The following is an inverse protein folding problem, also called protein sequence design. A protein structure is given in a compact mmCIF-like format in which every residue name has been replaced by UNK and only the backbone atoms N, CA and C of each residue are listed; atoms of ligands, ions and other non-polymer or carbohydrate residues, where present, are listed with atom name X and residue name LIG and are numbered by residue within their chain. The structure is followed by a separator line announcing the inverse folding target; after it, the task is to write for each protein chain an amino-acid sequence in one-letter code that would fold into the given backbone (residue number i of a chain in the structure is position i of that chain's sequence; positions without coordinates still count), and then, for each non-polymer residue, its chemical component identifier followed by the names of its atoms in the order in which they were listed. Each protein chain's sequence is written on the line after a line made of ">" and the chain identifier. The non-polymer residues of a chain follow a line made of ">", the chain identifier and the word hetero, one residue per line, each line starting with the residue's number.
data_IF_073269434016
#
_entry.id   IF_073269434016
#
_cell.length_a   1.000
_cell.length_b   1.000
_cell.length_c   1.000
_cell.angle_alpha   90.00
_cell.angle_beta   90.00
_cell.angle_gamma   90.00
#
_symmetry.space_group_name_H-M   'P 1'
#
loop_
_entity.id
_entity.type
_entity.pdbx_description
1 polymer ?
#
# COMPACT_ATOMS: atom_id res chain seq x y z
N UNK A 1 11.14 3.66 22.37
CA UNK A 1 10.42 4.26 21.60
C UNK A 1 11.17 4.32 20.30
N UNK A 2 11.05 3.36 18.87
CA UNK A 2 11.82 3.48 17.54
C UNK A 2 10.16 4.04 16.70
N UNK A 3 9.90 5.14 16.15
CA UNK A 3 9.45 5.86 14.92
C UNK A 3 8.91 4.39 13.77
N UNK A 4 7.73 4.06 13.63
CA UNK A 4 7.04 3.12 12.67
C UNK A 4 7.58 3.91 11.55
N UNK A 5 8.04 3.64 10.86
CA UNK A 5 9.09 4.73 9.32
C UNK A 5 7.58 4.00 7.99
N UNK A 6 6.30 4.71 8.40
CA UNK A 6 5.83 4.93 7.76
C UNK A 6 6.28 6.66 7.19
N UNK A 7 7.22 6.57 6.01
CA UNK A 7 7.46 7.85 6.09
C UNK A 7 6.88 8.88 5.85
N UNK A 8 6.76 9.81 6.84
CA UNK A 8 6.02 10.93 6.57
C UNK A 8 6.49 11.91 4.90
N UNK A 9 5.14 11.76 3.99
CA UNK A 9 5.84 12.60 3.10
C UNK A 9 5.73 14.14 3.67
N UNK A 10 4.75 14.27 3.88
CA UNK A 10 5.08 15.73 4.56
C UNK A 10 3.78 16.32 4.52
N UNK A 11 3.66 17.38 4.86
CA UNK A 11 2.44 18.71 4.38
C UNK A 11 2.47 18.48 2.85
N UNK A 12 1.32 18.81 2.27
CA UNK A 12 1.05 19.05 0.85
C UNK A 12 1.75 20.31 0.58
N UNK A 13 2.33 20.20 -0.95
CA UNK A 13 2.15 21.51 -1.03
C UNK A 13 1.89 22.71 -1.18
N UNK A 14 2.09 24.33 -1.09
CA UNK A 14 0.92 25.31 -1.49
C UNK A 14 -0.17 25.40 -2.83
N UNK A 15 -1.20 25.11 -2.53
CA UNK A 15 -2.26 24.74 -3.41
C UNK A 15 -2.37 23.53 -4.36
N UNK A 16 -1.74 22.59 -3.58
CA UNK A 16 -2.36 21.23 -3.66
C UNK A 16 -3.71 20.66 -2.90
N UNK A 17 -4.13 19.95 -3.82
CA UNK A 17 -5.30 19.02 -2.94
C UNK A 17 -4.89 17.42 -2.79
N UNK A 18 -5.23 17.01 -1.61
CA UNK A 18 -5.51 16.08 -1.40
C UNK A 18 -6.77 15.36 -0.94
N UNK A 19 -6.63 14.15 -1.46
CA UNK A 19 -8.42 13.22 -1.23
C UNK A 19 -7.92 11.82 -1.04
N UNK A 20 -8.20 11.23 0.24
CA UNK A 20 -8.09 9.91 0.27
C UNK A 20 -9.82 9.40 0.16
N UNK A 21 -9.75 8.28 -1.17
CA UNK A 21 -10.77 7.28 -0.86
C UNK A 21 -10.68 6.17 -0.89
N UNK A 22 -12.25 5.82 -0.34
CA UNK A 22 -12.09 4.60 0.37
C UNK A 22 -12.22 3.83 -1.18
N UNK A 23 -10.95 2.35 -1.61
CA UNK A 23 -10.67 1.84 -2.37
C UNK A 23 -12.27 0.78 -3.29
N UNK A 24 -13.20 0.60 -2.44
CA UNK A 24 -14.59 0.08 -2.82
C UNK A 24 -15.71 0.86 -3.38
N UNK A 25 -16.12 1.80 -1.88
CA UNK A 25 -17.01 2.57 -1.97
C UNK A 25 -16.78 4.06 -2.77
N UNK A 26 -15.45 4.44 -3.09
CA UNK A 26 -14.95 5.52 -3.78
C UNK A 26 -15.38 6.96 -3.06
N UNK A 27 -15.68 6.79 -1.73
CA UNK A 27 -16.50 7.65 -0.52
C UNK A 27 -14.94 8.24 -0.60
N UNK A 28 -14.73 9.25 -0.01
CA UNK A 28 -13.79 10.00 0.90
C UNK A 28 -13.75 9.55 2.50
N UNK A 29 -12.75 9.28 2.61
CA UNK A 29 -12.44 8.66 4.27
C UNK A 29 -12.01 10.09 5.00
N UNK A 30 -12.48 9.97 6.14
CA UNK A 30 -12.49 10.79 7.03
C UNK A 30 -10.85 10.82 7.74
N UNK A 31 -10.53 12.05 8.74
CA UNK A 31 -9.13 12.10 9.24
C UNK A 31 -8.81 11.26 9.85
N UNK A 32 -7.21 10.42 10.03
CA UNK A 32 -6.83 9.10 10.54
C UNK A 32 -6.64 7.81 9.61
N UNK A 33 -8.15 7.86 8.52
CA UNK A 33 -8.60 6.86 7.90
C UNK A 33 -7.78 6.43 6.70
N UNK A 34 -7.68 5.68 6.36
CA UNK A 34 -6.72 4.38 5.41
C UNK A 34 -7.83 5.12 4.12
N UNK A 35 -7.11 5.11 2.41
CA UNK A 35 -7.45 4.77 1.92
C UNK A 35 -6.50 5.52 0.70
N UNK A 36 -7.19 5.54 -0.62
CA UNK A 36 -6.01 5.76 -1.72
C UNK A 36 -5.92 7.35 -2.51
N UNK A 37 -4.56 7.37 -2.19
CA UNK A 37 -4.45 8.72 -2.01
C UNK A 37 -4.35 9.64 -3.93
N UNK A 38 -5.19 10.73 -3.57
CA UNK A 38 -5.44 11.02 -4.78
C UNK A 38 -5.11 12.63 -4.11
N UNK A 39 -3.95 13.40 -5.71
CA UNK A 39 -3.27 14.33 -5.94
C UNK A 39 -4.18 14.99 -6.49
N UNK A 40 -4.72 16.49 -6.05
CA UNK A 40 -4.72 17.60 -6.96
C UNK A 40 -3.67 19.11 -7.37
N UNK A 41 -3.81 20.18 -8.39
CA UNK A 41 -3.52 21.27 -7.61
C UNK A 41 -2.57 21.51 -8.74
N UNK A 42 -1.85 22.87 -8.98
CA UNK A 42 -0.69 23.69 -10.52
C UNK A 42 -0.21 22.82 -11.04
N UNK A 43 0.27 21.61 -10.54
CA UNK A 43 1.34 20.12 -10.70
C UNK A 43 1.02 19.11 -11.30
N UNK A 44 -0.17 19.20 -11.60
CA UNK A 44 -1.08 17.93 -12.50
C UNK A 44 -0.79 18.19 -14.14
N UNK A 45 -0.21 16.77 -13.97
CA UNK A 45 0.24 16.38 -15.14
C UNK A 45 -1.25 16.58 -16.53
N UNK A 46 -1.02 16.84 -17.94
CA UNK A 46 -2.59 16.78 -18.67
C UNK A 46 -2.91 15.42 -18.52
N UNK A 47 -2.39 14.18 -18.66
CA UNK A 47 -2.17 13.09 -18.98
C UNK A 47 -1.25 12.32 -19.66
N UNK A 48 -1.57 10.53 -20.19
CA UNK A 48 -0.61 10.28 -20.52
C UNK A 48 -0.93 10.61 -22.21
N UNK A 49 0.61 11.03 -22.88
CA UNK A 49 0.13 11.23 -24.43
C UNK A 49 -0.10 10.04 -24.95
N UNK A 50 -1.15 9.81 -26.15
CA UNK A 50 -1.59 8.86 -26.84
C UNK A 50 -2.65 7.67 -26.09
N UNK A 51 -2.72 7.99 -24.94
CA UNK A 51 -3.66 6.96 -23.75
C UNK A 51 -4.65 8.03 -23.29
N UNK A 52 -5.77 8.09 -23.52
CA UNK A 52 -6.64 9.04 -23.65
C UNK A 52 -7.88 8.06 -22.31
N UNK A 53 -8.04 6.97 -22.53
CA UNK A 53 -8.50 5.74 -21.94
C UNK A 53 -8.02 6.23 -19.88
N UNK A 54 -6.38 5.85 -20.14
CA UNK A 54 -6.07 5.30 -19.23
C UNK A 54 -5.43 6.76 -18.25
N UNK A 55 -5.66 8.08 -19.25
CA UNK A 55 -5.48 9.26 -18.68
C UNK A 55 -7.03 9.57 -17.53
N UNK A 56 -7.85 9.53 -18.48
CA UNK A 56 -9.41 9.64 -17.58
C UNK A 56 -9.99 8.51 -16.47
N UNK A 57 -9.07 7.40 -16.42
CA UNK A 57 -9.24 6.30 -15.26
C UNK A 57 -8.53 6.77 -13.87
N UNK A 58 -7.25 7.53 -14.04
CA UNK A 58 -5.93 8.22 -13.37
C UNK A 58 -6.00 9.11 -13.20
N UNK A 59 -6.88 10.13 -13.94
CA UNK A 59 -7.12 11.78 -13.48
C UNK A 59 -8.42 11.89 -13.69
N UNK A 60 -8.92 11.20 -12.44
CA UNK A 60 -11.15 11.31 -12.38
C UNK A 60 -11.06 12.80 -11.66
N UNK A 61 -11.95 13.15 -12.05
CA UNK A 61 -12.50 14.72 -11.62
C UNK A 61 -13.57 14.29 -10.48
N UNK A 62 -13.46 14.67 -8.98
CA UNK A 62 -13.76 14.25 -7.96
C UNK A 62 -14.66 15.55 -7.07
N UNK A 63 -15.78 15.41 -7.46
CA UNK A 63 -16.86 16.69 -6.60
C UNK A 63 -15.84 17.30 -5.60
N UNK A 64 -16.14 18.53 -5.28
CA UNK A 64 -15.47 19.33 -4.44
C UNK A 64 -13.83 19.41 -4.44
N UNK A 65 -13.48 18.63 -5.01
CA UNK A 65 -12.23 18.85 -5.60
C UNK A 65 -11.77 19.18 -6.16
N UNK A 66 -12.68 18.70 -7.50
CA UNK A 66 -12.26 18.69 -9.19
C UNK A 66 -10.94 18.00 -9.40
N UNK A 67 -10.34 18.45 -10.70
CA UNK A 67 -9.52 16.78 -11.54
C UNK A 67 -8.19 16.48 -10.33
N UNK A 68 -7.70 15.56 -9.88
CA UNK A 68 -6.82 14.97 -9.28
C UNK A 68 -6.34 13.53 -10.53
N UNK A 69 -5.08 13.21 -9.82
CA UNK A 69 -4.49 12.24 -10.36
C UNK A 69 -4.41 10.97 -8.83
N UNK A 70 -4.98 9.97 -9.32
CA UNK A 70 -4.65 8.83 -8.27
C UNK A 70 -3.01 7.89 -8.79
N UNK A 71 -3.05 8.44 -7.27
CA UNK A 71 -1.10 7.91 -7.66
C UNK A 71 -0.88 6.26 -7.19
N UNK A 72 -2.11 5.61 -6.49
CA UNK A 72 -2.01 4.10 -6.64
C UNK A 72 -1.84 3.85 -5.11
N UNK A 73 -1.18 4.52 -4.20
CA UNK A 73 -0.69 4.73 -3.07
C UNK A 73 -1.88 4.62 -1.88
N UNK A 74 -1.72 3.83 -0.99
CA UNK A 74 -2.46 3.80 0.21
C UNK A 74 -1.84 4.68 1.24
N UNK A 75 -3.10 5.63 1.84
CA UNK A 75 -1.96 6.42 2.91
C UNK A 75 -3.37 7.27 3.62
N UNK A 76 -2.73 7.36 5.11
CA UNK A 76 -3.63 7.76 6.01
C UNK A 76 -3.09 9.39 6.00
N UNK A 77 -3.92 10.40 6.34
CA UNK A 77 -4.09 12.07 6.09
C UNK A 77 -4.21 11.72 8.34
N UNK A 78 -3.45 12.94 8.96
CA UNK A 78 -3.59 12.92 10.23
C UNK A 78 -3.33 14.15 10.20
N UNK A 79 -3.76 14.86 10.92
CA UNK A 79 -3.00 16.71 11.43
C UNK A 79 -1.95 17.62 10.17
N UNK A 80 -2.87 17.19 9.65
CA UNK A 80 -2.24 17.83 7.80
C UNK A 80 -0.84 17.27 7.41
N UNK A 81 -0.93 15.84 7.48
CA UNK A 81 0.26 15.46 6.88
C UNK A 81 -0.11 13.84 6.32
N UNK A 82 0.35 13.40 4.95
CA UNK A 82 0.40 12.58 4.48
C UNK A 82 1.31 11.50 4.90
N UNK A 83 0.95 10.10 5.69
CA UNK A 83 1.69 9.19 5.72
C UNK A 83 1.36 8.44 4.48
N UNK A 84 2.36 7.37 4.02
CA UNK A 84 2.18 6.84 2.97
C UNK A 84 1.98 5.20 3.39
N UNK A 85 0.99 4.18 3.15
CA UNK A 85 1.60 2.90 3.86
C UNK A 85 1.58 1.71 2.61
N UNK A 86 1.57 1.93 1.14
CA UNK A 86 2.22 0.65 0.26
C UNK A 86 1.18 1.56 -0.88
N UNK A 87 1.26 0.38 -1.82
CA UNK A 87 0.03 0.59 -2.93
C UNK A 87 -1.55 -0.43 -2.49
N UNK A 88 -2.39 0.47 -2.55
CA UNK A 88 -3.82 -0.11 -2.92
C UNK A 88 -3.67 -0.91 -3.87
N UNK A 89 -2.98 -1.11 -4.82
CA UNK A 89 -3.73 -2.29 -5.60
C UNK A 89 -3.05 -4.12 -5.81
N UNK A 90 -2.30 -3.68 -4.39
CA UNK A 90 -1.96 -4.91 -3.46
C UNK A 90 -2.83 -5.34 -2.48
N UNK A 91 -4.08 -4.81 -2.08
CA UNK A 91 -5.40 -5.79 -1.68
C UNK A 91 -5.81 -6.65 -2.13
N UNK A 92 -5.86 -7.27 -1.34
CA UNK A 92 -6.92 -8.78 -1.43
C UNK A 92 -7.62 -9.09 -0.49
N UNK A 93 -8.34 -9.91 -0.70
CA UNK A 93 -9.72 -10.53 0.20
C UNK A 93 -9.05 -12.05 0.69
N UNK A 94 -9.17 -12.47 1.34
CA UNK A 94 -8.99 -13.77 2.58
C UNK A 94 -9.65 -14.10 3.44
N UNK A 95 -10.14 -15.13 3.15
CA UNK A 95 -11.32 -15.97 4.57
C UNK A 95 -12.43 -14.68 4.92
N UNK A 96 -12.39 -13.54 3.60
CA UNK A 96 -13.99 -12.60 3.92
C UNK A 96 -13.08 -11.44 4.72
N UNK A 97 -11.93 -11.38 5.02
CA UNK A 97 -10.70 -9.93 5.36
C UNK A 97 -10.05 -9.23 4.05
N UNK A 98 -10.42 -7.96 4.22
CA UNK A 98 -9.57 -7.26 3.50
C UNK A 98 -8.22 -6.64 4.02
N UNK A 99 -7.17 -6.88 3.18
CA UNK A 99 -5.68 -7.06 3.43
C UNK A 99 -4.95 -6.41 2.88
N UNK A 100 -4.03 -5.16 3.34
CA UNK A 100 -3.00 -4.79 2.06
C UNK A 100 -2.19 -5.48 2.73
N UNK A 101 -1.56 -5.96 1.67
CA UNK A 101 -0.26 -6.78 1.42
C UNK A 101 1.04 -5.81 1.94
N UNK A 102 1.03 -4.72 1.90
CA UNK A 102 2.27 -3.77 2.07
C UNK A 102 2.24 -3.34 4.05
N UNK A 103 1.23 -3.38 4.39
CA UNK A 103 0.61 -3.03 5.62
C UNK A 103 1.39 -4.94 6.12
N UNK A 104 1.32 -5.66 5.60
CA UNK A 104 1.51 -6.64 6.69
C UNK A 104 3.34 -7.12 5.99
N UNK A 105 3.71 -6.61 5.21
CA UNK A 105 5.22 -6.15 5.10
C UNK A 105 5.86 -5.32 5.94
N UNK A 106 5.17 -4.42 6.12
CA UNK A 106 5.56 -3.38 6.94
C UNK A 106 6.12 -3.83 8.50
N UNK A 107 4.54 -4.53 8.79
CA UNK A 107 4.89 -5.28 10.46
C UNK A 107 5.75 -6.38 10.90
N UNK A 108 6.04 -6.94 9.59
CA UNK A 108 6.96 -8.29 9.44
C UNK A 108 8.07 -7.72 9.22
N UNK A 109 8.65 -6.93 8.72
CA UNK A 109 10.35 -6.05 8.48
C UNK A 109 10.01 -5.61 10.07
N UNK A 110 9.31 -4.86 10.74
CA UNK A 110 9.20 -4.03 11.83
C UNK A 110 9.96 -5.52 12.96
N UNK A 111 9.18 -6.63 12.93
CA UNK A 111 9.16 -7.57 13.99
C UNK A 111 9.96 -8.89 13.79
N UNK A 112 10.70 -8.85 12.60
CA UNK A 112 11.86 -9.80 12.42
C UNK A 112 12.99 -9.25 12.10
N UNK A 113 13.09 -7.69 11.91
CA UNK A 113 14.64 -7.18 12.08
C UNK A 113 14.86 -7.81 10.23
N UNK A 114 13.96 -7.55 9.21
CA UNK A 114 14.21 -8.25 7.70
C UNK A 114 14.71 -6.92 6.89
N UNK A 115 15.93 -7.14 5.83
CA UNK A 115 16.08 -6.50 5.02
C UNK A 115 15.21 -6.22 3.91
N UNK A 116 14.69 -7.42 3.51
CA UNK A 116 13.64 -7.21 2.58
C UNK A 116 12.42 -8.33 2.43
N UNK A 117 11.27 -7.97 2.37
CA UNK A 117 9.94 -8.30 2.60
C UNK A 117 9.14 -8.74 1.41
N UNK A 118 8.54 -8.99 1.03
CA UNK A 118 7.30 -9.10 -0.24
C UNK A 118 6.13 -10.08 0.08
N UNK A 119 5.39 -9.60 0.88
CA UNK A 119 3.85 -10.30 0.84
C UNK A 119 3.11 -10.87 -0.54
N UNK A 120 2.55 -11.76 -1.09
CA UNK A 120 1.60 -12.00 -2.05
C UNK A 120 0.53 -13.15 -1.14
N UNK A 121 -0.62 -12.84 -1.68
CA UNK A 121 -1.77 -13.99 -2.09
C UNK A 121 -1.27 -14.89 -2.98
N UNK A 122 -1.58 -16.00 -2.06
CA UNK A 122 -1.49 -17.55 -3.00
C UNK A 122 -2.88 -18.49 -2.59
N UNK A 123 -3.42 -18.60 -3.65
CA UNK A 123 -4.90 -19.72 -3.84
C UNK A 123 -5.66 -18.89 -4.84
N UNK A 124 -6.20 -19.55 -5.52
CA UNK A 124 -7.51 -19.42 -6.25
C UNK A 124 -8.96 -19.03 -5.28
N UNK A 125 -10.03 -18.05 -5.78
CA UNK A 125 -10.73 -17.62 -5.49
C UNK A 125 -11.94 -18.94 -5.21
N UNK A 126 -12.35 -18.73 -3.89
CA UNK A 126 -13.39 -20.26 -3.33
C UNK A 126 -12.52 -21.19 -2.55
N UNK A 127 -10.51 -21.06 -2.84
CA UNK A 127 -9.90 -22.08 -2.34
C UNK A 127 -9.97 -20.88 -0.94
N UNK A 128 -8.81 -21.54 -0.18
CA UNK A 128 -7.87 -21.65 1.36
C UNK A 128 -7.23 -20.39 0.70
N UNK A 129 -6.99 -19.18 0.37
CA UNK A 129 -6.47 -18.21 0.41
C UNK A 129 -5.85 -18.38 1.51
N UNK A 130 -3.84 -18.12 1.31
CA UNK A 130 -3.04 -17.91 2.04
C UNK A 130 -2.35 -16.37 1.92
N UNK A 131 -1.96 -15.64 2.54
CA UNK A 131 -0.69 -14.81 2.75
C UNK A 131 0.95 -15.66 2.30
N UNK A 132 1.65 -15.29 1.86
CA UNK A 132 2.86 -16.28 1.75
C UNK A 132 3.69 -14.65 1.32
N UNK A 133 4.77 -14.50 2.45
CA UNK A 133 5.92 -13.45 2.74
C UNK A 133 7.38 -14.64 2.45
N UNK A 134 8.23 -14.01 1.61
CA UNK A 134 9.08 -14.28 1.32
C UNK A 134 10.24 -12.50 1.88
N UNK A 135 11.14 -13.37 2.37
CA UNK A 135 11.54 -12.89 3.48
C UNK A 135 13.61 -12.85 2.66
N UNK A 136 14.22 -11.85 3.35
CA UNK A 136 15.60 -11.30 3.55
C UNK A 136 16.04 -10.83 4.83
N UNK A 137 16.73 -11.60 5.73
CA UNK A 137 17.29 -11.23 7.41
C UNK A 137 18.26 -10.57 6.80
N UNK A 138 18.65 -9.01 7.30
CA UNK A 138 19.86 -8.87 7.44
C UNK A 138 21.08 -8.88 8.04
N UNK A 139 20.77 -10.12 8.82
CA UNK A 139 21.95 -10.81 9.10
C UNK A 139 22.54 -12.05 8.42
N UNK A 140 23.35 -12.92 8.45
CA UNK A 140 24.07 -14.10 8.04
C UNK A 140 22.90 -14.97 8.87
N UNK A 141 21.69 -15.79 8.82
CA UNK A 141 21.55 -16.74 9.51
C UNK A 141 21.95 -17.98 9.26
N UNK A 142 22.23 -19.13 9.65
CA UNK A 142 22.37 -20.27 9.29
C UNK A 142 20.97 -21.24 9.98
N UNK A 143 20.38 -20.69 8.66
CA UNK A 143 19.18 -21.93 8.90
C UNK A 143 19.33 -23.50 8.34
N UNK A 144 18.66 -24.48 9.05
CA UNK A 144 18.59 -25.75 8.12
C UNK A 144 17.43 -25.36 7.76
N UNK A 145 16.91 -25.81 6.12
CA UNK A 145 16.73 -25.78 5.86
C UNK A 145 16.21 -27.23 5.20
N UNK A 146 15.32 -27.84 5.12
CA UNK A 146 14.99 -29.26 4.60
C UNK A 146 15.00 -29.50 2.86
N UNK A 147 16.47 -30.04 2.71
CA UNK A 147 16.24 -29.93 1.51
C UNK A 147 15.31 -31.09 0.57
N UNK A 148 14.19 -31.59 0.69
CA UNK A 148 13.09 -32.14 0.22
C UNK A 148 12.27 -31.44 0.22
N UNK A 149 11.38 -30.36 0.93
CA UNK A 149 10.35 -29.50 1.29
C UNK A 149 10.80 -28.25 1.23
N UNK A 150 11.56 -27.31 0.92
CA UNK A 150 12.37 -26.24 1.35
C UNK A 150 12.20 -25.40 2.32
N UNK A 151 11.42 -25.94 3.73
CA UNK A 151 10.71 -25.24 4.29
C UNK A 151 11.91 -24.96 5.65
N UNK A 152 12.02 -24.02 6.36
CA UNK A 152 12.94 -24.13 7.53
C UNK A 152 12.59 -25.33 8.76
N UNK A 153 12.66 -25.64 9.09
CA UNK A 153 13.32 -26.50 10.65
C UNK A 153 13.69 -25.93 11.46
N UNK A 154 14.14 -24.64 11.80
CA UNK A 154 14.30 -24.48 12.77
C UNK A 154 13.35 -23.68 13.50
N UNK A 155 13.05 -23.83 14.59
CA UNK A 155 11.61 -22.97 15.44
C UNK A 155 12.11 -22.01 15.62
N UNK A 156 10.93 -20.33 15.30
CA UNK A 156 11.58 -19.32 15.85
C UNK A 156 11.29 -19.26 17.24
#
# INVERSE_FOLDING_TARGET
>A
MGEDETTAVGVPMPYAKICLLDPETKKQVEEGGVGLLHVGGPGLAVGYIGQKALTEQRFPTIEGFGRLYNTGDLATFEKGMVKVMGRGDSMVKIRGYSVVLGSVETALKRTLRLDQCCVIAEGKEGEDKRLVAYVVFSAKMSWKIDPETGLCTDAF
#
